data_IF_234484761919
#
_entry.id   IF_234484761919
#
_cell.length_a   1.000
_cell.length_b   1.000
_cell.length_c   1.000
_cell.angle_alpha   90.00
_cell.angle_beta   90.00
_cell.angle_gamma   90.00
#
_symmetry.space_group_name_H-M   'P 1'
#
loop_
_entity.id
_entity.type
_entity.pdbx_description
1 polymer ?
#
# COMPACT_ATOMS: atom_id res chain seq x y z
N UNK A 1 -15.05 -20.57 -62.79
CA UNK A 1 -14.15 -20.48 -64.32
C UNK A 1 -13.15 -19.79 -63.69
N UNK A 2 -11.64 -20.87 -63.80
CA UNK A 2 -10.70 -20.48 -63.48
C UNK A 2 -9.98 -19.78 -64.61
N UNK A 3 -8.21 -19.76 -64.43
CA UNK A 3 -7.24 -20.14 -63.43
C UNK A 3 -6.23 -19.68 -62.86
N UNK A 4 -5.53 -19.52 -62.45
CA UNK A 4 -3.68 -19.89 -61.76
C UNK A 4 -3.08 -18.86 -63.23
N UNK A 5 -1.80 -18.79 -62.82
CA UNK A 5 -0.46 -19.28 -62.59
C UNK A 5 0.15 -19.18 -60.90
N UNK A 6 0.96 -19.97 -60.42
CA UNK A 6 2.43 -20.18 -60.62
C UNK A 6 3.53 -19.38 -60.76
N UNK A 7 4.34 -18.45 -59.53
CA UNK A 7 5.64 -18.66 -60.19
C UNK A 7 6.63 -19.19 -59.39
N UNK A 8 7.71 -20.19 -59.28
CA UNK A 8 8.42 -20.07 -58.26
C UNK A 8 9.44 -19.70 -58.84
N UNK A 9 10.28 -19.04 -57.46
CA UNK A 9 11.81 -18.46 -57.31
C UNK A 9 12.49 -18.92 -56.22
N UNK A 10 12.94 -19.86 -56.14
CA UNK A 10 14.48 -20.41 -55.02
C UNK A 10 15.56 -19.64 -55.32
N UNK A 11 16.05 -18.85 -54.12
CA UNK A 11 17.33 -18.62 -53.98
C UNK A 11 18.40 -18.43 -53.13
N UNK A 12 19.05 -19.57 -52.88
CA UNK A 12 20.04 -19.94 -52.18
C UNK A 12 20.90 -19.05 -52.27
N UNK A 13 21.30 -18.47 -50.83
CA UNK A 13 22.83 -18.28 -50.66
C UNK A 13 23.15 -18.45 -48.65
N UNK A 14 24.00 -18.68 -48.73
CA UNK A 14 25.10 -19.30 -48.11
C UNK A 14 25.39 -18.54 -47.06
N UNK A 15 25.60 -19.23 -45.56
CA UNK A 15 26.23 -18.89 -43.93
C UNK A 15 27.39 -17.57 -44.55
N UNK A 16 27.59 -17.08 -43.28
CA UNK A 16 28.51 -16.63 -42.52
C UNK A 16 28.02 -16.38 -40.98
N UNK A 17 28.79 -17.84 -40.29
CA UNK A 17 28.69 -17.69 -38.87
C UNK A 17 29.71 -16.44 -38.52
N UNK A 18 29.23 -15.92 -37.58
CA UNK A 18 30.25 -15.32 -36.98
C UNK A 18 29.60 -15.35 -35.08
N UNK A 19 30.22 -16.01 -34.62
CA UNK A 19 30.07 -16.16 -32.99
C UNK A 19 30.67 -14.82 -32.33
N UNK A 20 29.54 -13.85 -32.13
CA UNK A 20 29.46 -12.84 -30.93
C UNK A 20 29.47 -13.44 -29.13
N UNK A 21 29.98 -13.75 -28.84
CA UNK A 21 29.82 -14.04 -27.57
C UNK A 21 29.13 -12.60 -26.91
N UNK A 22 27.88 -13.09 -26.49
CA UNK A 22 26.87 -11.73 -25.91
C UNK A 22 27.63 -12.25 -24.60
N UNK A 23 27.93 -10.73 -23.80
CA UNK A 23 28.27 -10.80 -22.26
C UNK A 23 26.88 -10.59 -21.95
N UNK A 24 26.44 -11.28 -20.77
CA UNK A 24 25.80 -11.54 -19.57
C UNK A 24 24.13 -10.33 -19.88
N UNK A 25 23.66 -11.41 -20.63
CA UNK A 25 22.30 -10.88 -19.56
C UNK A 25 21.21 -10.51 -17.81
N UNK A 26 22.46 -11.15 -17.24
CA UNK A 26 22.17 -11.39 -16.05
C UNK A 26 22.39 -10.40 -14.88
N UNK A 27 22.86 -9.26 -15.10
CA UNK A 27 23.08 -7.81 -14.54
C UNK A 27 22.03 -6.98 -14.89
N UNK A 28 20.64 -6.73 -15.74
CA UNK A 28 19.88 -5.92 -15.84
C UNK A 28 18.37 -6.55 -14.86
N UNK A 29 18.27 -7.66 -14.58
CA UNK A 29 17.17 -8.66 -14.14
C UNK A 29 17.58 -8.62 -13.34
N UNK A 30 18.57 -8.55 -12.06
CA UNK A 30 19.23 -8.55 -10.82
C UNK A 30 19.13 -7.03 -9.99
N UNK A 31 19.42 -5.85 -11.59
CA UNK A 31 19.74 -4.38 -11.08
C UNK A 31 18.05 -3.89 -10.80
N UNK A 32 17.28 -4.44 -12.10
CA UNK A 32 15.30 -4.20 -12.07
C UNK A 32 14.97 -4.96 -10.59
N UNK A 33 15.36 -6.41 -10.22
CA UNK A 33 14.78 -6.90 -9.16
C UNK A 33 15.20 -5.91 -7.58
N UNK A 34 16.12 -5.67 -7.78
CA UNK A 34 17.02 -4.15 -6.55
C UNK A 34 16.07 -3.26 -6.55
N UNK A 35 15.77 -2.65 -7.47
CA UNK A 35 15.21 -1.80 -7.95
C UNK A 35 13.61 -2.12 -7.33
N UNK A 36 13.20 -2.46 -7.44
CA UNK A 36 11.32 -3.11 -7.45
C UNK A 36 11.16 -3.37 -5.83
N UNK A 37 12.31 -4.08 -5.31
CA UNK A 37 12.63 -4.45 -3.62
C UNK A 37 12.69 -3.15 -3.13
N UNK A 38 13.32 -2.59 -3.58
CA UNK A 38 13.35 -0.99 -3.08
C UNK A 38 11.91 -0.15 -2.78
N UNK A 39 11.29 -0.42 -3.91
CA UNK A 39 9.79 0.27 -3.96
C UNK A 39 8.95 0.07 -2.93
N UNK A 40 8.95 -0.70 -1.94
CA UNK A 40 8.13 -1.38 -0.65
C UNK A 40 9.19 -1.51 0.26
N UNK A 41 10.55 -1.16 -0.29
CA UNK A 41 11.02 -1.66 1.06
C UNK A 41 11.30 -0.44 1.82
N UNK A 42 10.23 0.21 2.55
CA UNK A 42 11.45 1.01 3.86
C UNK A 42 12.25 0.98 3.84
N UNK A 43 13.19 2.13 2.86
CA UNK A 43 14.70 2.10 3.50
C UNK A 43 14.84 1.94 5.23
N UNK A 44 15.31 0.92 5.45
CA UNK A 44 15.66 0.91 6.69
C UNK A 44 16.60 1.93 7.35
N UNK A 45 17.43 2.85 6.92
CA UNK A 45 17.57 3.62 7.16
C UNK A 45 17.38 5.07 7.72
N UNK A 46 16.38 4.94 7.39
CA UNK A 46 15.48 6.17 8.18
C UNK A 46 15.61 5.77 9.82
N UNK A 47 16.25 6.81 10.40
CA UNK A 47 16.26 6.94 11.91
C UNK A 47 14.60 7.03 13.13
N UNK A 48 13.70 6.96 11.80
CA UNK A 48 12.22 7.12 12.16
C UNK A 48 11.84 5.68 12.81
N UNK A 49 12.28 4.44 11.98
CA UNK A 49 12.04 3.22 12.52
C UNK A 49 12.11 2.59 13.58
N UNK A 50 11.16 2.31 14.43
CA UNK A 50 11.37 1.53 16.10
C UNK A 50 11.13 0.19 15.02
N UNK A 51 11.47 -0.51 16.21
CA UNK A 51 11.40 -2.10 16.00
C UNK A 51 10.24 -2.66 16.08
N UNK A 52 9.54 -3.21 14.97
CA UNK A 52 8.45 -3.86 15.45
C UNK A 52 7.94 -4.57 16.01
N UNK A 53 7.15 -4.94 16.85
CA UNK A 53 6.37 -5.90 18.23
C UNK A 53 6.91 -5.58 19.40
N UNK A 54 7.04 -4.23 19.55
CA UNK A 54 6.83 -3.29 21.07
C UNK A 54 6.40 -2.51 20.67
N UNK A 55 5.20 -2.19 19.95
CA UNK A 55 4.12 -1.25 20.68
C UNK A 55 2.96 -1.79 20.81
N UNK A 56 1.95 -0.61 21.71
CA UNK A 56 0.97 -1.08 22.45
C UNK A 56 -0.48 -0.60 21.47
N UNK A 57 -0.35 0.02 20.86
CA UNK A 57 -1.14 0.72 19.77
C UNK A 57 -2.35 -0.50 19.29
N UNK A 58 -3.69 -0.32 19.58
CA UNK A 58 -4.40 -0.49 18.15
C UNK A 58 -4.85 -0.32 17.08
N UNK A 59 -5.29 -1.28 15.91
CA UNK A 59 -5.85 -0.24 14.64
C UNK A 59 -6.72 1.21 14.87
N UNK A 60 -7.54 0.86 15.85
CA UNK A 60 -8.74 2.04 16.11
C UNK A 60 -8.07 3.11 16.45
N UNK A 61 -6.46 2.95 16.98
CA UNK A 61 -6.21 4.26 17.69
C UNK A 61 -5.45 5.03 16.54
N UNK A 62 -4.75 4.38 16.02
CA UNK A 62 -4.61 4.84 14.67
C UNK A 62 -5.56 5.15 13.17
N UNK A 63 -6.94 4.37 13.53
CA UNK A 63 -7.88 4.99 12.42
C UNK A 63 -8.90 6.23 12.19
N UNK A 64 -8.83 7.24 11.31
CA UNK A 64 -9.44 8.02 10.73
C UNK A 64 -10.99 7.29 10.70
N UNK A 65 -12.00 7.84 11.28
CA UNK A 65 -13.35 7.36 11.08
C UNK A 65 -14.24 8.20 10.67
N UNK A 66 -15.55 8.21 9.73
CA UNK A 66 -16.31 8.64 9.01
C UNK A 66 -17.72 8.18 9.74
N UNK A 67 -18.63 8.83 9.51
CA UNK A 67 -19.79 8.34 9.89
C UNK A 67 -20.90 9.00 8.43
N UNK A 68 -21.15 8.00 7.74
CA UNK A 68 -21.96 8.35 6.62
C UNK A 68 -23.29 8.09 6.56
N UNK A 69 -24.27 8.24 5.99
CA UNK A 69 -25.10 8.53 6.30
C UNK A 69 -25.54 6.54 5.91
N UNK A 70 -25.87 5.66 7.23
CA UNK A 70 -25.99 4.25 7.11
C UNK A 70 -24.62 3.12 6.94
N UNK A 71 -23.85 4.03 6.72
CA UNK A 71 -22.22 3.61 6.13
C UNK A 71 -21.37 3.85 7.63
N UNK A 72 -20.45 3.74 8.28
CA UNK A 72 -19.12 3.91 8.53
C UNK A 72 -18.35 3.57 7.58
N UNK A 73 -17.26 4.57 8.20
CA UNK A 73 -16.01 4.06 6.62
C UNK A 73 -14.71 4.28 8.05
N UNK A 74 -13.58 3.37 8.07
CA UNK A 74 -12.67 3.65 8.47
C UNK A 74 -11.36 3.61 8.13
N UNK A 75 -10.31 4.14 7.93
CA UNK A 75 -9.47 4.25 7.08
C UNK A 75 -8.23 4.41 8.07
N UNK A 76 -7.42 3.31 7.37
CA UNK A 76 -6.01 3.15 8.68
C UNK A 76 -4.93 3.16 7.38
N UNK A 77 -3.73 4.28 8.02
CA UNK A 77 -2.30 4.47 6.83
C UNK A 77 -1.61 2.88 6.82
N UNK A 78 -1.44 2.31 6.00
CA UNK A 78 -0.69 1.33 5.93
C UNK A 78 0.63 1.73 5.60
N UNK A 79 1.35 2.40 6.57
CA UNK A 79 2.78 2.70 6.46
C UNK A 79 3.55 2.72 7.48
N UNK A 80 4.84 1.76 7.54
CA UNK A 80 5.40 1.50 7.92
C UNK A 80 5.85 1.83 9.48
N UNK A 81 6.18 3.40 9.54
CA UNK A 81 6.37 3.89 10.05
C UNK A 81 5.31 4.53 11.65
N UNK A 82 3.88 4.26 11.15
CA UNK A 82 2.81 4.11 12.22
C UNK A 82 2.83 3.03 12.64
N UNK A 83 2.60 1.43 11.50
CA UNK A 83 1.83 0.33 11.85
C UNK A 83 2.88 -0.55 12.91
N UNK A 84 4.03 -0.03 12.55
CA UNK A 84 5.18 -0.80 13.64
C UNK A 84 5.25 -0.53 15.22
N UNK A 85 4.12 0.72 15.23
CA UNK A 85 3.44 1.17 17.00
C UNK A 85 2.39 0.49 17.66
N UNK A 86 1.73 -0.65 16.25
CA UNK A 86 0.94 -1.45 16.87
C UNK A 86 1.27 -2.45 17.20
N UNK A 87 0.57 -3.24 18.45
CA UNK A 87 0.41 -4.34 19.25
C UNK A 87 0.96 -5.16 18.00
N UNK A 88 1.67 -6.05 18.57
CA UNK A 88 2.32 -7.24 17.37
C UNK A 88 1.55 -7.76 16.33
N UNK A 89 0.28 -8.44 17.02
CA UNK A 89 -0.87 -9.13 16.25
C UNK A 89 -1.43 -8.60 15.01
N UNK A 90 -1.80 -6.49 16.03
CA UNK A 90 -2.05 -5.76 14.85
C UNK A 90 -1.30 -5.20 14.05
N UNK A 91 -0.15 -5.08 14.09
CA UNK A 91 1.11 -4.77 13.65
C UNK A 91 1.19 -6.36 12.28
N UNK A 92 1.09 -7.43 12.32
CA UNK A 92 1.71 -8.51 11.74
C UNK A 92 0.35 -8.29 10.70
N UNK A 93 -0.71 -8.60 11.09
CA UNK A 93 -2.38 -8.83 10.11
C UNK A 93 -2.05 -7.78 9.27
N UNK A 94 -1.36 -6.19 9.49
CA UNK A 94 -1.45 -5.37 8.51
C UNK A 94 -0.60 -5.24 7.15
N UNK A 95 1.09 -5.52 8.40
CA UNK A 95 2.56 -6.13 7.28
C UNK A 95 2.22 -6.91 6.71
N UNK A 96 1.48 -8.31 6.89
CA UNK A 96 1.15 -8.90 5.89
C UNK A 96 0.22 -8.96 4.69
N UNK A 97 -0.74 -7.97 4.93
CA UNK A 97 -1.44 -7.73 4.39
C UNK A 97 -1.04 -6.92 2.72
N UNK A 98 -0.08 -6.17 3.34
CA UNK A 98 0.52 -5.62 2.31
C UNK A 98 1.44 -6.60 1.21
N UNK A 99 2.22 -7.14 2.33
CA UNK A 99 3.32 -8.28 1.56
C UNK A 99 2.42 -8.95 0.83
N UNK A 100 1.26 -9.89 0.82
CA UNK A 100 0.72 -10.80 -0.15
C UNK A 100 0.22 -9.70 -1.05
N UNK A 101 0.35 -8.93 -1.35
CA UNK A 101 -0.47 -7.87 -2.72
C UNK A 101 1.33 -7.28 -3.49
N UNK A 102 1.98 -7.44 -2.42
CA UNK A 102 3.20 -6.46 -2.98
C UNK A 102 3.23 -6.83 -4.81
N UNK A 103 3.11 -7.81 -5.30
CA UNK A 103 3.35 -8.33 -6.92
C UNK A 103 1.96 -7.05 -7.49
N UNK A 104 0.68 -7.23 -6.85
CA UNK A 104 -0.47 -6.62 -7.48
C UNK A 104 0.25 -5.18 -7.09
N UNK A 105 0.81 -4.45 -6.10
CA UNK A 105 0.71 -3.48 -5.72
C UNK A 105 2.11 -2.42 -6.74
N UNK A 106 3.29 -3.26 -7.04
CA UNK A 106 4.22 -2.75 -7.80
C UNK A 106 3.71 -2.71 -9.42
N UNK A 107 2.75 -3.64 -9.64
CA UNK A 107 2.11 -3.48 -11.38
C UNK A 107 1.24 -2.12 -10.96
N UNK A 108 0.82 -2.50 -9.93
CA UNK A 108 -0.83 -0.73 -10.08
C UNK A 108 0.76 0.43 -9.85
N UNK A 109 1.34 0.65 -9.32
CA UNK A 109 2.60 1.56 -9.44
C UNK A 109 3.06 1.87 -10.41
N UNK A 110 3.47 0.89 -11.00
CA UNK A 110 3.89 0.97 -12.50
C UNK A 110 3.13 1.63 -13.54
N UNK A 111 2.07 1.04 -13.55
CA UNK A 111 0.86 1.53 -14.27
C UNK A 111 0.34 2.89 -14.51
N UNK A 112 0.40 3.32 -13.15
CA UNK A 112 0.55 5.15 -12.87
C UNK A 112 1.84 5.48 -12.72
N UNK A 113 2.89 5.33 -12.73
CA UNK A 113 4.22 6.19 -12.91
C UNK A 113 4.38 6.14 -11.64
N UNK A 114 3.41 5.40 -10.30
CA UNK A 114 3.95 6.04 -8.90
C UNK A 114 5.18 5.37 -8.25
N UNK A 115 5.90 6.14 -7.92
CA UNK A 115 7.57 5.32 -7.34
C UNK A 115 7.12 5.44 -5.66
N UNK A 116 6.60 5.94 -5.00
CA UNK A 116 6.07 5.58 -3.70
C UNK A 116 4.70 5.86 -3.77
N UNK A 117 4.01 4.99 -3.77
CA UNK A 117 2.67 5.03 -3.60
C UNK A 117 2.13 4.96 -1.61
N UNK A 118 1.22 5.53 -1.32
CA UNK A 118 0.83 5.44 0.19
C UNK A 118 -0.20 4.69 0.07
N UNK A 119 -0.34 3.70 0.73
CA UNK A 119 -1.40 2.57 1.05
C UNK A 119 -2.47 3.17 2.57
N UNK A 120 -3.89 2.49 2.35
CA UNK A 120 -4.40 2.81 3.28
C UNK A 120 -5.27 1.33 3.23
N UNK A 121 -5.24 0.72 4.37
CA UNK A 121 -6.72 -0.02 4.48
C UNK A 121 -8.38 0.76 4.88
N UNK A 122 -9.07 0.20 3.89
CA UNK A 122 -10.10 1.16 4.25
C UNK A 122 -11.53 0.05 4.26
N UNK A 123 -12.23 -0.02 5.10
CA UNK A 123 -13.06 -0.53 6.00
C UNK A 123 -14.77 0.18 5.71
N UNK A 124 -15.41 -0.21 5.14
CA UNK A 124 -17.32 0.06 5.09
C UNK A 124 -17.60 -0.51 6.43
N UNK A 125 -18.40 -0.15 6.73
CA UNK A 125 -19.49 -1.08 7.64
C UNK A 125 -21.07 -0.69 7.63
N UNK A 126 -21.78 -1.60 7.30
CA UNK A 126 -23.17 -1.13 7.06
C UNK A 126 -23.92 -0.90 8.21
N UNK A 127 -24.57 -0.08 8.86
CA UNK A 127 -25.39 0.50 10.18
C UNK A 127 -26.78 -0.04 9.71
N UNK A 128 -27.00 0.48 8.47
CA UNK A 128 -28.42 0.51 8.06
C UNK A 128 -28.33 -0.59 6.67
N UNK A 129 -29.81 -1.80 6.74
CA UNK A 129 -30.14 -2.71 5.46
C UNK A 129 -29.83 -1.48 4.33
N UNK A 130 -29.46 -1.89 3.12
CA UNK A 130 -29.10 -1.24 1.20
C UNK A 130 -28.32 -0.11 1.67
N UNK A 131 -27.29 0.42 2.88
CA UNK A 131 -26.68 1.12 2.67
C UNK A 131 -25.48 1.20 1.19
N UNK A 132 -25.39 2.15 1.05
CA UNK A 132 -24.56 2.60 -0.15
C UNK A 132 -23.31 3.70 -0.13
N UNK A 133 -21.94 3.13 -0.47
CA UNK A 133 -21.13 3.42 -0.48
C UNK A 133 -20.54 3.72 -1.88
N UNK A 134 -19.73 4.74 -2.11
CA UNK A 134 -18.94 5.21 -3.41
C UNK A 134 -17.27 5.35 -2.68
N UNK A 135 -16.25 4.46 -3.16
CA UNK A 135 -14.97 4.69 -2.57
C UNK A 135 -14.11 5.20 -3.31
N UNK A 136 -14.47 5.57 -4.97
CA UNK A 136 -14.26 7.03 -5.45
C UNK A 136 -14.56 8.16 -5.10
N UNK A 137 -15.50 8.47 -4.06
CA UNK A 137 -15.50 9.80 -3.45
C UNK A 137 -14.36 10.04 -2.15
N UNK A 138 -13.72 9.06 -1.93
CA UNK A 138 -12.57 9.36 -0.70
C UNK A 138 -11.67 10.34 -1.50
N UNK A 139 -11.34 10.89 -0.42
CA UNK A 139 -10.29 12.43 -0.47
C UNK A 139 -9.17 12.35 1.04
N UNK A 140 -8.30 11.96 0.54
CA UNK A 140 -7.36 12.64 1.63
C UNK A 140 -6.73 13.34 1.38
N UNK A 141 -6.65 14.32 2.25
CA UNK A 141 -6.26 16.13 1.96
C UNK A 141 -4.95 16.40 3.10
N UNK A 142 -3.21 16.52 2.80
CA UNK A 142 -3.11 17.53 3.00
C UNK A 142 -3.34 18.56 3.40
N UNK A 143 -1.93 19.40 3.78
CA UNK A 143 -2.09 20.85 4.37
C UNK A 143 -1.72 21.50 2.55
N UNK A 144 -1.28 20.63 1.63
CA UNK A 144 -0.56 21.03 0.41
C UNK A 144 -1.79 20.85 -1.01
N UNK A 145 -2.58 19.39 -0.74
CA UNK A 145 -3.20 19.21 -2.06
C UNK A 145 -4.06 17.73 -1.37
N UNK A 146 -4.95 17.67 -2.50
CA UNK A 146 -5.92 16.68 -2.48
C UNK A 146 -5.31 15.50 -2.86
N UNK A 147 -5.71 14.50 -2.34
CA UNK A 147 -5.22 13.10 -2.79
C UNK A 147 -6.62 12.16 -3.34
N UNK A 148 -6.76 12.04 -4.05
CA UNK A 148 -7.70 10.81 -4.92
C UNK A 148 -6.84 9.25 -5.00
N UNK A 149 -7.85 8.36 -4.62
CA UNK A 149 -7.82 7.04 -5.06
C UNK A 149 -7.36 6.65 -6.59
N UNK A 150 -5.84 6.19 -6.57
CA UNK A 150 -5.12 6.25 -8.28
C UNK A 150 -5.68 4.65 -8.32
N UNK A 151 -5.98 3.35 -7.17
CA UNK A 151 -6.52 2.54 -7.90
C UNK A 151 -6.91 2.08 -6.23
N UNK A 152 -7.77 0.48 -5.80
CA UNK A 152 -8.23 -0.06 -5.18
C UNK A 152 -8.29 -1.53 -5.22
N UNK A 153 -7.36 -1.86 -4.42
CA UNK A 153 -7.55 -3.92 -3.91
C UNK A 153 -8.32 -3.78 -3.91
N UNK A 154 -9.93 -4.89 -3.64
CA UNK A 154 -10.35 -5.27 -2.92
C UNK A 154 -10.19 -6.74 -2.15
N UNK A 155 -10.28 -6.67 -1.15
CA UNK A 155 -9.83 -7.25 -0.18
C UNK A 155 -10.93 -8.28 0.26
N UNK A 156 -12.39 -7.81 0.35
CA UNK A 156 -13.54 -8.85 0.94
C UNK A 156 -14.30 -8.73 -0.64
N UNK A 157 -15.21 -10.26 -1.16
CA UNK A 157 -16.49 -10.45 -2.19
C UNK A 157 -16.85 -9.23 -1.87
N UNK A 158 -17.61 -8.81 -3.34
CA UNK A 158 -18.63 -7.77 -3.25
C UNK A 158 -18.36 -6.57 -3.19
N UNK A 159 -16.80 -6.24 -3.00
CA UNK A 159 -16.70 -4.65 -2.75
C UNK A 159 -16.92 -3.88 -4.29
N UNK A 160 -17.47 -4.71 -5.26
CA UNK A 160 -17.49 -3.87 -6.65
C UNK A 160 -18.96 -3.37 -6.79
N UNK A 161 -20.06 -4.06 -5.80
CA UNK A 161 -21.07 -3.81 -5.63
C UNK A 161 -21.84 -2.58 -5.06
N UNK A 162 -20.92 -2.11 -3.79
CA UNK A 162 -21.08 -0.97 -3.19
C UNK A 162 -21.97 -0.25 -2.67
N UNK A 163 -22.98 -2.11 -1.89
CA UNK A 163 -23.35 -2.21 -0.83
C UNK A 163 -23.33 -3.23 0.21
N UNK A 164 -24.21 -2.52 0.90
CA UNK A 164 -23.42 -3.35 2.41
C UNK A 164 -25.25 -3.58 2.57
N UNK A 165 -25.05 -5.02 3.49
CA UNK A 165 -26.38 -5.23 4.17
C UNK A 165 -25.95 -4.68 5.69
N UNK A 166 -26.76 -4.78 6.78
CA UNK A 166 -27.19 -4.38 8.20
C UNK A 166 -25.45 -5.34 8.59
N UNK A 167 -25.04 -4.83 9.48
CA UNK A 167 -23.92 -5.24 10.20
C UNK A 167 -22.48 -6.20 9.34
N UNK A 168 -22.56 -5.54 7.82
CA UNK A 168 -21.57 -6.25 7.18
C UNK A 168 -20.67 -5.22 7.02
N UNK A 169 -19.44 -5.62 6.59
CA UNK A 169 -17.85 -4.74 6.65
C UNK A 169 -17.77 -5.50 4.98
N UNK A 170 -17.19 -4.68 4.19
CA UNK A 170 -16.58 -4.58 3.00
C UNK A 170 -15.16 -3.83 3.16
N UNK A 171 -14.34 -4.39 2.54
CA UNK A 171 -12.65 -3.80 2.79
C UNK A 171 -12.01 -4.13 1.62
N UNK A 172 -10.88 -3.10 1.41
CA UNK A 172 -9.69 -2.56 0.18
C UNK A 172 -8.94 -2.26 0.63
N UNK A 173 -7.51 -2.01 -0.22
CA UNK A 173 -6.61 -1.43 -0.18
C UNK A 173 -6.66 0.08 -1.09
N UNK A 174 -6.44 0.78 -0.57
CA UNK A 174 -6.93 1.93 -1.12
C UNK A 174 -5.61 2.58 -1.73
N UNK A 175 -4.95 2.98 -2.91
CA UNK A 175 -3.85 3.48 -3.07
C UNK A 175 -3.89 4.48 -3.45
N UNK A 176 -2.71 6.17 -3.23
CA UNK A 176 -3.00 7.32 -3.74
C UNK A 176 -1.15 6.98 -4.18
N UNK A 177 -1.24 8.67 -4.70
CA UNK A 177 -0.25 8.89 -4.53
C UNK A 177 0.64 9.50 -3.06
N UNK A 178 1.91 9.65 -3.50
CA UNK A 178 2.42 9.67 -1.72
C UNK A 178 2.33 10.56 -0.97
N UNK A 179 2.05 10.33 0.21
CA UNK A 179 1.56 11.18 1.64
C UNK A 179 1.59 10.95 2.37
N UNK A 180 2.92 12.38 2.94
CA UNK A 180 3.43 12.15 4.58
C UNK A 180 2.58 12.00 5.57
N UNK A 181 2.28 11.11 6.25
CA UNK A 181 1.49 10.32 7.09
C UNK A 181 2.08 11.04 8.52
N UNK A 182 3.16 11.58 8.78
CA UNK A 182 3.64 12.81 9.75
C UNK A 182 3.33 13.69 9.79
N UNK A 183 2.42 14.27 8.73
CA UNK A 183 1.91 15.23 8.70
C UNK A 183 0.14 15.30 9.00
N UNK A 184 -0.60 16.67 9.29
CA UNK A 184 -1.75 16.73 9.42
C UNK A 184 -2.04 15.92 7.93
N UNK A 185 -3.38 15.10 8.38
CA UNK A 185 -4.07 14.74 7.51
C UNK A 185 -5.42 14.53 7.26
N UNK A 186 -6.11 14.78 6.50
CA UNK A 186 -8.16 15.34 6.87
C UNK A 186 -8.48 13.47 5.62
N UNK A 187 -9.10 13.51 5.94
CA UNK A 187 -10.01 12.40 5.11
C UNK A 187 -11.40 12.89 5.17
N UNK A 188 -12.07 12.89 3.61
CA UNK A 188 -13.59 13.17 3.01
C UNK A 188 -13.59 12.25 2.47
N UNK A 189 -15.47 11.96 2.56
CA UNK A 189 -15.88 11.04 2.04
C UNK A 189 -17.29 12.22 1.58
N UNK A 190 -17.80 12.45 0.24
CA UNK A 190 -18.56 13.17 0.12
C UNK A 190 -18.78 14.52 1.03
N UNK A 191 -19.71 14.77 1.90
CA UNK A 191 -19.09 15.71 2.64
C UNK A 191 -19.04 15.66 3.72
N UNK A 192 -18.66 14.94 4.09
CA UNK A 192 -18.37 14.30 5.54
C UNK A 192 -16.68 14.20 5.40
N UNK A 193 -16.52 14.83 6.91
CA UNK A 193 -14.89 15.12 6.73
C UNK A 193 -14.20 14.75 8.28
N UNK A 194 -13.53 14.56 8.30
CA UNK A 194 -12.52 14.49 9.51
C UNK A 194 -11.34 14.83 9.87
N UNK A 195 -10.72 14.91 10.38
CA UNK A 195 -8.98 15.62 10.73
C UNK A 195 -8.51 15.15 12.02
N UNK A 196 -9.04 14.25 12.40
CA UNK A 196 -8.77 13.72 13.94
C UNK A 196 -7.02 13.27 13.51
N UNK A 197 -6.41 13.21 13.00
CA UNK A 197 -4.63 12.50 12.45
C UNK A 197 -4.13 13.51 13.57
N UNK A 198 -4.53 14.73 13.44
CA UNK A 198 -3.62 16.09 13.73
C UNK A 198 -3.33 15.30 16.10
N UNK A 199 -4.48 14.93 16.13
CA UNK A 199 -4.32 14.53 17.89
C UNK A 199 -3.58 13.29 17.89
N UNK A 200 -4.06 12.39 16.64
CA UNK A 200 -3.72 10.92 16.33
C UNK A 200 -2.12 10.84 16.22
N UNK A 201 -0.98 11.78 15.79
CA UNK A 201 0.33 12.01 15.29
C UNK A 201 0.70 12.63 17.14
N UNK A 202 0.14 13.13 18.01
CA UNK A 202 0.72 13.16 18.97
C UNK A 202 0.37 11.80 20.19
N UNK A 203 -0.09 11.38 20.20
CA UNK A 203 -0.47 9.91 20.49
C UNK A 203 0.93 8.51 19.68
N UNK A 204 0.96 8.59 18.36
CA UNK A 204 1.90 8.33 17.78
C UNK A 204 3.61 8.84 18.40
N UNK A 205 3.19 9.99 18.23
CA UNK A 205 5.14 10.20 18.82
C UNK A 205 5.56 9.40 20.31
N UNK A 206 4.52 9.89 20.79
CA UNK A 206 4.21 9.17 22.48
C UNK A 206 4.93 8.04 22.24
N UNK A 207 4.14 7.12 21.69
CA UNK A 207 3.86 5.77 21.78
C UNK A 207 5.62 5.00 21.11
N UNK A 208 5.89 6.05 20.28
CA UNK A 208 7.46 5.32 19.07
C UNK A 208 8.68 5.80 20.34
N UNK A 209 8.18 7.20 21.46
CA UNK A 209 9.25 7.18 22.46
C UNK A 209 9.27 5.89 23.55
N UNK A 210 8.00 5.35 24.00
CA UNK A 210 7.76 4.08 24.52
C UNK A 210 8.36 2.82 23.98
N UNK A 211 8.16 2.42 22.52
CA UNK A 211 8.54 1.52 21.70
C UNK A 211 10.01 1.47 22.00
N UNK A 212 10.43 2.63 21.44
CA UNK A 212 12.45 2.85 21.66
C UNK A 212 13.09 2.22 22.92
N UNK A 213 12.24 3.05 23.76
CA UNK A 213 12.60 2.59 25.27
C UNK A 213 12.51 1.21 25.56
N UNK A 214 11.41 0.38 25.56
CA UNK A 214 11.07 -1.05 25.40
C UNK A 214 12.42 -1.86 25.01
N UNK A 215 12.66 -1.90 23.51
CA UNK A 215 13.61 -1.94 22.59
C UNK A 215 14.79 -1.75 23.01
N UNK A 216 15.16 -0.61 23.78
CA UNK A 216 16.38 -0.68 24.23
C UNK A 216 16.60 -0.93 25.40
N UNK A 217 15.62 -1.80 26.24
CA UNK A 217 15.58 -2.44 27.61
C UNK A 217 16.18 -4.28 26.87
N UNK A 218 14.67 -4.58 26.35
CA UNK A 218 15.52 -6.08 26.08
C UNK A 218 16.26 -6.41 25.18
N UNK A 219 17.31 -5.23 24.47
CA UNK A 219 18.30 -5.78 23.83
C UNK A 219 19.75 -6.47 25.43
N UNK A 220 19.94 -7.65 24.88
CA UNK A 220 21.14 -8.06 26.08
C UNK A 220 22.60 -7.15 25.82
N UNK A 221 23.56 -7.33 26.80
CA UNK A 221 24.25 -6.71 27.21
C UNK A 221 25.22 -6.91 25.79
N UNK A 222 25.62 -5.94 25.09
CA UNK A 222 26.59 -5.97 24.09
C UNK A 222 28.04 -6.76 24.89
N UNK A 223 28.26 -7.84 25.09
CA UNK A 223 29.79 -8.45 25.87
C UNK A 223 31.16 -7.24 25.26
N UNK A 224 31.37 -6.87 26.49
CA UNK A 224 32.38 -6.41 26.43
C UNK A 224 33.70 -6.92 25.75
N UNK A 225 33.97 -6.49 24.87
CA UNK A 225 35.59 -7.38 24.47
C UNK A 225 37.45 -6.70 24.78
#
# INVERSE_FOLDING_TARGET
MSPRPLTLGALLLAVAACATTTPGAGGEVEAQAQSDTAFFTLDSSHAQFVPAGFGSLRQDDIAIKLGLSGVQVRVVPLDETVIRLLASDSYRALHDLVENRRDQLLSIARRYNVRSPSLWYVSFYGVQPDAQFNPSELVIATTSREHRPIDMIALTPGFGEYRLRQRETQSAIVITEEIDVSQPVMVQMGSVRNSSWQTTLRMIERERAVVRSRAAGERPPTPEG
#
